data_IF_438818135754
#
_entry.id   IF_438818135754
#
_cell.length_a   1.000
_cell.length_b   1.000
_cell.length_c   1.000
_cell.angle_alpha   90.00
_cell.angle_beta   90.00
_cell.angle_gamma   90.00
#
_symmetry.space_group_name_H-M   'P 1'
#
loop_
_entity.id
_entity.type
_entity.pdbx_description
1 polymer ?
#
# COMPACT_ATOMS: atom_id res chain seq x y z
N UNK A 1 6.20 -25.73 24.60
CA UNK A 1 5.13 -25.32 23.93
C UNK A 1 6.18 -23.83 23.76
N UNK A 2 6.48 -23.48 23.04
CA UNK A 2 6.82 -22.45 22.56
C UNK A 2 5.90 -22.06 21.95
N UNK A 3 5.18 -21.09 22.34
CA UNK A 3 3.74 -20.35 20.91
C UNK A 3 4.78 -19.05 20.50
N UNK A 4 5.38 -19.95 19.39
CA UNK A 4 6.20 -18.99 17.85
C UNK A 4 6.13 -17.89 17.55
N UNK A 5 5.91 -16.25 18.81
CA UNK A 5 6.21 -15.40 17.94
C UNK A 5 7.52 -15.36 18.05
N UNK A 6 7.69 -15.00 16.51
CA UNK A 6 9.15 -14.29 16.34
C UNK A 6 9.68 -13.06 16.61
N UNK A 7 10.87 -12.82 16.58
CA UNK A 7 11.61 -11.73 17.25
C UNK A 7 11.39 -10.33 15.86
N UNK A 8 10.76 -11.19 14.63
CA UNK A 8 10.11 -9.81 13.86
C UNK A 8 8.40 -9.89 13.50
N UNK A 9 7.59 -10.62 14.46
CA UNK A 9 6.91 -10.71 14.72
C UNK A 9 6.36 -9.21 15.64
N UNK A 10 7.47 -9.22 16.34
CA UNK A 10 7.52 -8.21 17.72
C UNK A 10 8.29 -6.88 16.95
N UNK A 11 8.56 -6.85 15.67
CA UNK A 11 9.01 -5.81 15.64
C UNK A 11 8.25 -4.97 14.67
N UNK A 12 7.18 -5.87 13.76
CA UNK A 12 6.42 -5.24 12.74
C UNK A 12 5.11 -5.05 14.07
N UNK A 13 4.77 -5.75 15.14
CA UNK A 13 3.54 -4.86 16.05
C UNK A 13 4.20 -3.66 16.19
N UNK A 14 5.06 -3.40 16.42
CA UNK A 14 5.92 -1.98 17.09
C UNK A 14 5.76 -1.24 16.44
N UNK A 15 6.18 -1.45 15.24
CA UNK A 15 6.04 -0.58 13.61
C UNK A 15 4.65 0.20 13.46
N UNK A 16 3.86 -1.38 13.68
CA UNK A 16 2.33 -0.77 13.22
C UNK A 16 1.74 0.09 14.28
N UNK A 17 2.37 -0.11 15.86
CA UNK A 17 1.89 0.51 16.92
C UNK A 17 2.02 2.01 16.55
N UNK A 18 3.72 2.27 16.15
CA UNK A 18 4.57 3.47 16.26
C UNK A 18 3.61 4.31 14.89
N UNK A 19 2.95 3.79 13.60
CA UNK A 19 2.15 4.31 12.89
C UNK A 19 1.24 4.94 13.50
N UNK A 20 0.29 3.74 14.21
CA UNK A 20 -0.64 4.37 14.83
C UNK A 20 -0.83 5.80 15.67
N UNK A 21 0.45 5.34 16.46
CA UNK A 21 0.97 6.63 16.93
C UNK A 21 0.77 8.35 16.30
N UNK A 22 1.68 7.92 15.34
CA UNK A 22 2.25 8.97 14.42
C UNK A 22 0.68 9.64 13.47
N UNK A 23 -0.11 8.46 13.31
CA UNK A 23 -1.22 9.40 12.61
C UNK A 23 -2.30 9.64 13.68
N UNK A 24 -1.97 9.83 14.61
CA UNK A 24 -3.27 10.00 15.69
C UNK A 24 -3.37 11.80 15.71
N UNK A 25 -4.78 12.45 15.51
CA UNK A 25 -4.72 13.69 15.56
C UNK A 25 -4.34 14.44 16.22
N UNK A 26 -3.71 13.90 17.72
CA UNK A 26 -3.34 14.58 19.03
C UNK A 26 -1.84 14.65 19.19
N UNK A 27 -0.81 13.73 18.16
CA UNK A 27 0.06 14.13 17.91
C UNK A 27 0.66 14.66 17.39
N UNK A 28 1.81 16.06 17.83
CA UNK A 28 2.45 16.70 17.54
C UNK A 28 3.20 16.85 16.71
N UNK A 29 3.56 17.57 15.64
CA UNK A 29 4.63 17.69 14.83
C UNK A 29 6.48 17.28 15.52
N UNK A 30 6.27 18.23 16.51
CA UNK A 30 7.31 18.18 17.30
C UNK A 30 7.55 16.37 17.85
N UNK A 31 6.69 15.51 18.04
CA UNK A 31 6.62 14.42 18.74
C UNK A 31 7.16 13.49 17.73
N UNK A 32 6.71 13.22 16.07
CA UNK A 32 7.13 13.20 15.25
C UNK A 32 8.08 12.99 14.94
N UNK A 33 9.21 13.90 14.99
CA UNK A 33 9.91 14.36 14.43
C UNK A 33 11.02 13.61 15.74
N UNK A 34 10.79 13.82 16.58
CA UNK A 34 11.18 13.02 17.94
C UNK A 34 11.30 11.58 17.78
N UNK A 35 10.01 11.37 17.08
CA UNK A 35 10.10 9.76 16.87
C UNK A 35 11.34 9.19 15.94
N UNK A 36 10.68 9.97 15.09
CA UNK A 36 11.78 10.07 13.70
C UNK A 36 13.22 9.97 14.09
N UNK A 37 13.59 11.01 15.22
CA UNK A 37 14.99 11.06 15.30
C UNK A 37 15.53 9.75 16.37
N UNK A 38 14.81 9.04 16.98
CA UNK A 38 14.92 8.03 17.31
C UNK A 38 15.27 6.35 16.70
N UNK A 39 14.38 6.83 15.50
CA UNK A 39 14.19 5.45 14.59
C UNK A 39 15.68 5.72 13.81
N UNK A 40 16.08 7.09 13.75
CA UNK A 40 17.44 6.84 12.96
C UNK A 40 18.42 6.58 13.96
N UNK A 41 18.21 6.58 15.17
CA UNK A 41 19.55 5.92 16.01
C UNK A 41 19.29 4.57 16.10
N UNK A 42 18.32 3.84 15.56
CA UNK A 42 17.92 2.47 15.68
C UNK A 42 18.58 2.29 14.30
N UNK A 43 18.15 2.66 13.25
CA UNK A 43 18.49 2.35 12.07
C UNK A 43 19.83 2.41 11.82
N UNK A 44 20.80 2.58 12.89
CA UNK A 44 22.37 2.82 13.45
C UNK A 44 22.44 1.29 13.76
N UNK A 45 21.92 0.70 14.73
CA UNK A 45 22.46 -0.31 15.50
C UNK A 45 22.29 -1.56 14.53
N UNK A 46 23.66 -2.07 15.39
CA UNK A 46 23.95 -3.33 13.72
C UNK A 46 22.94 -4.65 13.26
N UNK A 47 22.44 -4.92 14.60
CA UNK A 47 21.21 -5.72 14.82
C UNK A 47 19.77 -5.85 13.41
N UNK A 48 19.66 -4.65 13.26
CA UNK A 48 18.36 -4.24 12.54
C UNK A 48 18.73 -4.28 11.11
N UNK A 49 20.11 -4.24 10.65
CA UNK A 49 20.86 -4.06 9.34
C UNK A 49 20.93 -5.72 8.92
N UNK A 50 21.58 -6.32 9.98
CA UNK A 50 21.94 -7.67 9.74
C UNK A 50 20.86 -8.67 9.36
N UNK A 51 19.89 -8.69 10.31
CA UNK A 51 18.63 -9.49 10.58
C UNK A 51 17.42 -9.18 9.65
N UNK A 52 17.55 -8.02 8.88
CA UNK A 52 16.47 -7.32 8.53
C UNK A 52 15.30 -7.84 8.93
N UNK A 53 15.46 -6.95 10.61
CA UNK A 53 14.11 -7.51 11.65
C UNK A 53 12.65 -6.72 11.41
N UNK A 54 12.68 -5.69 10.90
CA UNK A 54 11.84 -4.47 10.52
C UNK A 54 12.14 -3.54 9.27
N UNK A 55 11.52 -3.09 8.19
CA UNK A 55 11.62 -1.99 7.06
C UNK A 55 12.10 -0.64 7.94
N UNK A 56 12.93 -0.56 8.76
CA UNK A 56 12.97 0.69 9.68
C UNK A 56 13.48 2.03 8.42
N UNK A 57 13.85 1.56 7.61
CA UNK A 57 14.07 2.85 6.18
C UNK A 57 12.24 3.36 5.56
N UNK A 58 12.09 2.05 5.38
CA UNK A 58 9.89 3.01 4.80
C UNK A 58 9.30 2.95 5.86
N UNK A 59 9.48 2.41 7.90
CA UNK A 59 8.63 3.24 8.43
C UNK A 59 9.03 4.63 8.57
N UNK A 60 11.07 5.46 8.58
CA UNK A 60 10.99 6.79 8.56
C UNK A 60 10.94 7.50 7.05
N UNK A 61 10.64 6.76 5.85
CA UNK A 61 9.95 7.36 5.23
C UNK A 61 8.35 7.46 5.35
N UNK A 62 7.40 6.72 5.50
CA UNK A 62 6.33 7.31 5.94
C UNK A 62 6.15 8.34 7.08
N UNK A 63 7.06 8.24 8.10
CA UNK A 63 6.85 9.63 9.16
C UNK A 63 7.09 10.27 8.36
N UNK A 64 8.07 10.80 7.42
CA UNK A 64 9.05 12.12 6.77
C UNK A 64 7.52 12.74 5.44
N UNK A 65 7.07 11.93 5.60
CA UNK A 65 6.13 11.98 4.35
C UNK A 65 4.64 12.92 5.02
N UNK A 66 4.22 12.14 6.20
CA UNK A 66 3.35 12.36 7.31
C UNK A 66 3.63 13.78 7.81
N UNK A 67 4.58 14.61 8.11
CA UNK A 67 5.19 15.52 8.56
C UNK A 67 5.17 16.58 7.64
N UNK A 68 5.35 16.31 6.69
CA UNK A 68 5.32 17.37 5.30
C UNK A 68 3.82 18.10 4.84
N UNK A 69 4.19 19.37 4.35
CA UNK A 69 2.96 19.78 3.49
C UNK A 69 2.95 18.61 2.85
N UNK A 70 1.43 18.45 2.25
CA UNK A 70 0.85 17.46 1.44
C UNK A 70 1.24 17.64 0.11
N UNK A 71 1.23 19.17 -0.60
CA UNK A 71 2.50 19.09 -2.12
C UNK A 71 3.89 19.03 -1.78
N UNK A 72 4.35 18.84 -0.76
CA UNK A 72 5.79 18.56 -0.46
C UNK A 72 5.58 17.28 -0.85
N UNK A 73 4.87 16.27 -0.35
CA UNK A 73 4.82 15.17 0.20
C UNK A 73 4.23 14.54 -0.94
N UNK A 74 3.67 15.01 -2.25
CA UNK A 74 3.43 14.42 -3.34
C UNK A 74 4.43 14.36 -4.01
N UNK A 75 5.18 15.34 -3.98
CA UNK A 75 6.33 15.58 -4.64
C UNK A 75 7.24 14.80 -4.55
N UNK A 76 7.34 14.33 -2.70
CA UNK A 76 8.66 12.80 -2.62
C UNK A 76 7.91 11.81 -3.01
N UNK A 77 7.14 11.51 -3.29
CA UNK A 77 5.96 10.66 -3.27
C UNK A 77 6.34 10.34 -5.01
N UNK A 78 5.96 10.96 -5.66
CA UNK A 78 6.67 11.25 -7.30
C UNK A 78 8.00 10.79 -7.62
N UNK A 79 9.16 11.83 -7.14
CA UNK A 79 10.23 10.58 -7.15
C UNK A 79 10.59 9.12 -6.52
N UNK A 80 9.87 8.86 -5.18
CA UNK A 80 10.03 7.57 -4.83
C UNK A 80 9.66 6.62 -5.65
N UNK A 81 8.33 6.79 -6.14
CA UNK A 81 7.95 6.19 -7.32
C UNK A 81 8.62 5.94 -8.49
N UNK A 82 9.22 6.72 -9.29
CA UNK A 82 10.33 6.65 -10.16
C UNK A 82 11.35 5.84 -9.89
N UNK A 83 12.13 6.08 -8.24
CA UNK A 83 13.34 5.34 -8.11
C UNK A 83 12.68 3.85 -7.50
N UNK A 84 11.62 3.49 -6.91
CA UNK A 84 11.48 2.53 -6.70
C UNK A 84 10.60 1.55 -7.70
N UNK A 85 10.75 2.14 -8.84
CA UNK A 85 9.63 1.37 -9.96
C UNK A 85 10.52 -0.08 -9.81
N UNK A 86 9.47 -0.75 -10.07
CA UNK A 86 9.28 -2.68 -10.27
C UNK A 86 9.82 -3.03 -8.66
N UNK A 87 10.10 -2.82 -7.77
CA UNK A 87 9.98 -3.18 -6.49
C UNK A 87 8.47 -3.41 -6.03
N UNK A 88 8.32 -4.80 -5.01
CA UNK A 88 7.32 -5.34 -4.91
C UNK A 88 6.13 -4.06 -3.88
N UNK A 89 6.92 -3.36 -3.33
CA UNK A 89 6.02 -2.61 -2.51
C UNK A 89 5.86 -1.19 -2.76
N UNK A 90 6.20 -1.03 -3.92
CA UNK A 90 5.33 0.59 -5.12
C UNK A 90 4.74 0.65 -4.62
N UNK A 91 3.30 -0.50 -4.59
CA UNK A 91 2.23 -0.11 -4.19
C UNK A 91 1.41 0.92 -2.91
N UNK A 92 2.41 0.69 -1.92
CA UNK A 92 2.44 1.27 -0.99
C UNK A 92 2.19 2.52 -0.75
N UNK A 93 3.19 3.36 -1.69
CA UNK A 93 3.56 4.96 -2.32
C UNK A 93 2.25 5.45 -2.76
N UNK A 94 1.94 4.09 -3.69
CA UNK A 94 0.47 4.46 -4.74
C UNK A 94 -0.70 4.83 -4.09
N UNK A 95 -0.93 4.20 -2.99
CA UNK A 95 -1.80 4.39 -2.04
C UNK A 95 -1.58 5.40 -1.06
N UNK A 96 -0.46 5.71 -0.45
CA UNK A 96 -0.33 7.05 0.16
C UNK A 96 -0.55 8.18 -0.47
N UNK A 97 -0.58 8.48 -2.07
CA UNK A 97 -0.59 9.78 -3.18
C UNK A 97 -2.11 9.46 -3.37
N UNK A 98 -2.60 8.87 -3.71
CA UNK A 98 -4.03 8.73 -3.79
C UNK A 98 -4.59 9.14 -2.45
N UNK A 99 -4.53 8.61 -1.37
CA UNK A 99 -5.02 9.07 0.11
C UNK A 99 -5.13 10.77 -0.09
N UNK A 100 -3.74 10.92 -0.07
CA UNK A 100 -2.92 12.47 -0.18
C UNK A 100 -3.96 13.12 -1.12
N UNK A 101 -4.17 12.83 -2.30
CA UNK A 101 -4.79 13.69 -3.46
C UNK A 101 -6.56 13.48 -2.64
N UNK A 102 -6.75 12.41 -2.36
CA UNK A 102 -8.38 12.48 -1.91
C UNK A 102 -8.85 13.28 -0.85
N UNK A 103 -7.67 13.36 0.47
CA UNK A 103 -7.60 14.45 1.90
C UNK A 103 -7.69 16.08 1.28
N UNK A 104 -7.34 16.15 -0.12
CA UNK A 104 -7.08 17.39 -0.93
C UNK A 104 -8.47 18.03 -1.82
N UNK A 105 -9.22 16.91 -2.22
CA UNK A 105 -10.39 16.84 -2.73
C UNK A 105 -9.92 16.88 -3.89
N UNK A 106 -8.77 16.43 -4.70
CA UNK A 106 -8.34 16.03 -5.90
C UNK A 106 -8.72 14.98 -6.88
N UNK A 107 -10.24 14.24 -6.70
CA UNK A 107 -10.87 13.14 -7.20
C UNK A 107 -9.87 12.65 -8.20
N UNK A 108 -10.25 13.66 -9.56
CA UNK A 108 -9.21 13.54 -10.50
C UNK A 108 -8.50 13.06 -10.89
N UNK A 109 -7.47 13.32 -10.01
CA UNK A 109 -5.69 13.47 -10.02
C UNK A 109 -5.70 11.41 -9.16
N UNK A 110 -6.69 11.53 -8.06
CA UNK A 110 -6.36 10.02 -7.39
C UNK A 110 -6.72 9.07 -8.27
N UNK A 111 -7.85 8.87 -9.25
CA UNK A 111 -8.40 8.50 -10.16
C UNK A 111 -7.76 7.80 -11.14
N UNK A 112 -7.05 9.21 -12.08
CA UNK A 112 -5.65 8.99 -12.59
C UNK A 112 -4.45 8.52 -12.53
N UNK A 113 -4.56 8.41 -10.97
CA UNK A 113 -2.77 7.42 -10.49
C UNK A 113 -3.35 6.17 -10.46
N UNK A 114 -4.34 5.91 -9.96
CA UNK A 114 -5.06 5.14 -9.59
C UNK A 114 -5.27 3.75 -11.15
N UNK A 115 -5.67 4.46 -11.86
CA UNK A 115 -5.31 3.92 -13.41
C UNK A 115 -4.09 3.70 -14.34
N UNK A 116 -3.24 5.12 -13.66
CA UNK A 116 -1.85 4.74 -14.36
C UNK A 116 -0.95 3.44 -13.80
N UNK A 117 -1.05 3.03 -12.27
CA UNK A 117 -1.07 1.60 -11.61
C UNK A 117 -2.11 0.74 -11.46
N UNK A 118 -2.99 0.60 -12.44
CA UNK A 118 -3.69 -0.81 -12.34
C UNK A 118 -3.01 -1.94 -12.57
N UNK A 119 -1.48 -1.69 -13.06
CA UNK A 119 -0.53 -3.31 -13.45
C UNK A 119 -0.20 -3.85 -12.04
N UNK A 120 -0.44 -3.15 -11.29
CA UNK A 120 -0.18 -3.47 -9.61
C UNK A 120 -1.29 -4.50 -9.19
N UNK A 121 -1.14 -5.95 -8.92
CA UNK A 121 -2.47 -6.44 -8.27
C UNK A 121 -3.02 -6.06 -7.20
N UNK A 122 -2.32 -5.38 -6.28
CA UNK A 122 -3.29 -4.45 -5.00
C UNK A 122 -3.68 -3.59 -5.64
N UNK A 123 -3.44 -2.64 -6.11
CA UNK A 123 -4.16 -1.48 -6.79
C UNK A 123 -5.24 -1.60 -7.24
N UNK A 124 -4.96 -3.15 -8.67
CA UNK A 124 -6.41 -3.24 -9.11
C UNK A 124 -7.53 -3.88 -7.98
N UNK A 125 -7.03 -4.77 -7.41
CA UNK A 125 -7.54 -5.61 -6.41
C UNK A 125 -8.35 -4.63 -5.70
N UNK A 126 -7.89 -3.36 -5.15
CA UNK A 126 -8.68 -2.63 -4.56
C UNK A 126 -9.48 -1.54 -5.63
N UNK A 127 -9.45 -1.25 -6.41
CA UNK A 127 -10.61 -0.76 -7.79
C UNK A 127 -11.61 -1.85 -8.28
N UNK A 128 -11.36 -3.04 -8.19
CA UNK A 128 -12.18 -4.22 -8.75
C UNK A 128 -13.39 -4.54 -6.87
N UNK A 129 -13.11 -3.91 -5.77
CA UNK A 129 -13.11 -4.55 -4.82
C UNK A 129 -14.12 -2.72 -4.71
N UNK A 130 -13.86 -1.77 -4.87
CA UNK A 130 -14.38 -0.75 -4.81
C UNK A 130 -15.77 -0.84 -5.68
N UNK A 131 -15.74 -0.83 -7.21
CA UNK A 131 -16.26 -1.43 -8.34
C UNK A 131 -17.59 -1.94 -8.06
N UNK A 132 -17.28 -3.32 -7.33
CA UNK A 132 -18.03 -4.67 -6.78
C UNK A 132 -19.48 -3.75 -5.28
N UNK A 133 -18.49 -2.75 -4.52
CA UNK A 133 -19.35 -1.97 -3.75
C UNK A 133 -20.22 -1.13 -4.48
N UNK A 134 -19.89 -0.75 -5.43
CA UNK A 134 -20.82 0.24 -6.26
C UNK A 134 -22.07 -0.92 -6.98
N UNK A 135 -21.79 -2.11 -7.10
CA UNK A 135 -22.65 -2.42 -7.88
C UNK A 135 -22.70 -2.49 -9.60
N UNK A 136 -21.21 -2.20 -9.64
CA UNK A 136 -20.46 -1.86 -11.08
C UNK A 136 -19.75 -3.29 -11.26
N UNK A 137 -20.65 -4.49 -11.99
CA UNK A 137 -20.24 -5.51 -11.76
C UNK A 137 -19.35 -5.77 -13.46
N UNK A 138 -19.89 -4.97 -14.30
CA UNK A 138 -19.15 -5.08 -15.41
C UNK A 138 -18.40 -4.50 -16.18
N UNK A 139 -18.06 -3.08 -15.23
CA UNK A 139 -16.71 -3.14 -14.81
C UNK A 139 -15.63 -3.50 -14.20
N UNK A 140 -16.22 -4.03 -12.91
CA UNK A 140 -15.37 -5.27 -12.26
C UNK A 140 -14.99 -6.36 -13.07
N UNK A 141 -15.54 -7.01 -13.78
CA UNK A 141 -15.38 -7.94 -14.85
C UNK A 141 -14.31 -7.53 -15.62
N UNK A 142 -14.62 -6.51 -16.17
CA UNK A 142 -13.53 -5.79 -17.28
C UNK A 142 -12.35 -5.99 -16.64
N UNK A 143 -12.21 -5.01 -15.25
CA UNK A 143 -10.82 -5.25 -14.72
C UNK A 143 -10.57 -6.36 -14.35
N UNK A 144 -11.02 -7.52 -13.98
CA UNK A 144 -10.98 -8.45 -13.76
C UNK A 144 -9.81 -9.62 -15.18
N UNK A 145 -10.67 -9.66 -16.26
CA UNK A 145 -10.18 -9.75 -17.62
C UNK A 145 -9.36 -9.33 -17.65
N UNK A 146 -8.28 -8.35 -17.72
CA UNK A 146 -7.51 -7.22 -18.12
C UNK A 146 -6.00 -8.37 -17.05
N UNK A 147 -6.56 -8.17 -15.36
CA UNK A 147 -5.90 -8.68 -14.93
C UNK A 147 -5.38 -10.56 -14.43
N UNK A 148 -6.59 -11.08 -15.33
CA UNK A 148 -5.63 -12.33 -15.77
C UNK A 148 -5.09 -12.35 -17.09
N UNK A 149 -5.41 -11.28 -18.11
CA UNK A 149 -4.35 -11.59 -19.12
C UNK A 149 -2.94 -11.14 -18.98
N UNK A 150 -3.06 -9.89 -17.75
CA UNK A 150 -1.70 -9.70 -17.50
C UNK A 150 -1.01 -11.05 -16.63
N UNK A 151 -1.54 -11.36 -15.70
CA UNK A 151 -0.97 -12.63 -15.23
C UNK A 151 -0.73 -13.73 -15.35
N UNK A 152 -1.32 -14.24 -16.36
CA UNK A 152 -1.26 -15.16 -17.74
C UNK A 152 0.12 -14.95 -18.13
N UNK A 153 0.32 -13.50 -18.55
CA UNK A 153 1.71 -13.45 -19.56
C UNK A 153 2.68 -13.73 -18.65
N UNK A 154 2.55 -13.57 -17.49
CA UNK A 154 3.84 -12.88 -16.25
C UNK A 154 4.18 -14.77 -15.85
N UNK A 155 2.36 -15.56 -15.28
CA UNK A 155 3.22 -17.07 -15.18
C UNK A 155 2.58 -16.97 -13.75
N UNK A 156 1.96 -15.89 -13.44
CA UNK A 156 1.54 -15.92 -12.36
C UNK A 156 0.45 -16.61 -11.61
N UNK A 157 0.08 -18.02 -11.90
CA UNK A 157 -1.09 -18.71 -11.63
C UNK A 157 -1.42 -18.37 -10.32
N UNK A 158 -1.47 -17.84 -9.08
CA UNK A 158 -1.79 -17.87 -8.09
C UNK A 158 -2.83 -16.63 -8.15
N UNK A 159 -2.34 -15.61 -8.66
CA UNK A 159 -3.20 -14.29 -8.88
C UNK A 159 -4.26 -14.31 -10.32
N UNK A 160 -4.14 -15.51 -11.44
CA UNK A 160 -4.69 -15.63 -12.07
C UNK A 160 -6.33 -16.83 -11.22
N UNK A 161 -5.56 -17.64 -10.32
CA UNK A 161 -7.22 -18.24 -9.77
C UNK A 161 -7.48 -16.89 -8.51
N UNK A 162 -7.04 -16.58 -7.77
CA UNK A 162 -7.77 -15.44 -7.45
C UNK A 162 -8.85 -14.30 -8.14
N UNK A 163 -8.08 -14.07 -9.56
CA UNK A 163 -9.03 -12.95 -10.42
C UNK A 163 -9.80 -14.10 -10.54
N UNK A 164 -9.99 -14.92 -11.28
CA UNK A 164 -11.09 -16.16 -11.76
C UNK A 164 -12.23 -16.45 -10.78
N UNK A 165 -11.64 -16.93 -9.13
CA UNK A 165 -12.75 -17.15 -8.27
C UNK A 165 -13.63 -15.75 -7.64
N UNK A 166 -12.55 -13.98 -7.29
CA UNK A 166 -13.92 -13.28 -7.51
C UNK A 166 -14.84 -12.65 -8.73
N UNK A 167 -14.70 -12.94 -10.00
CA UNK A 167 -15.12 -13.22 -11.54
C UNK A 167 -16.40 -13.89 -11.30
N UNK A 168 -15.84 -15.19 -10.63
CA UNK A 168 -17.03 -16.61 -10.20
C UNK A 168 -17.98 -15.43 -8.87
N UNK A 169 -17.52 -14.94 -7.83
CA UNK A 169 -18.27 -14.49 -6.81
C UNK A 169 -19.05 -13.45 -7.65
N UNK A 170 -18.95 -12.22 -8.35
CA UNK A 170 -19.88 -11.96 -9.06
C UNK A 170 -21.04 -12.28 -10.00
N UNK A 171 -20.49 -13.15 -10.69
CA UNK A 171 -21.49 -14.06 -11.54
C UNK A 171 -22.74 -14.51 -10.88
N UNK A 172 -22.05 -15.64 -9.34
CA UNK A 172 -22.99 -16.03 -8.66
C UNK A 172 -24.17 -14.51 -7.93
N UNK A 173 -23.29 -13.91 -7.14
CA UNK A 173 -24.33 -12.80 -7.01
C UNK A 173 -25.29 -11.96 -7.76
N UNK A 174 -24.89 -12.04 -9.34
CA UNK A 174 -25.25 -11.37 -10.63
C UNK A 174 -26.18 -12.49 -11.32
N UNK A 175 -26.47 -13.57 -10.44
CA UNK A 175 -27.10 -14.83 -11.35
C UNK A 175 -26.82 -15.09 -12.52
N UNK A 176 -25.55 -14.93 -13.50
CA UNK A 176 -25.19 -14.83 -14.11
C UNK A 176 -24.10 -16.11 -14.79
N UNK A 177 -24.73 -16.99 -14.23
CA UNK A 177 -23.55 -17.96 -14.42
C UNK A 177 -24.96 -19.03 -15.14
#
# INVERSE_FOLDING_TARGET
>A
YDDGISSSDYCEQAGDLLLKVIEHPKTTQAQKMEILQGLREIAEISIFREYDLYDVDELMMQINLSIQPAEKALELIDELLEVRKGTCDIYKLVLRKVNLLLEQNEEQKADDTIRQYLYLTEIRRMEVDKLIARCQYDEAICLLNDGIEIAEREMHSGTVGEWLKMKLDIYEITHRV
#
